data_IF_729711835807
#
_entry.id   IF_729711835807
#
_cell.length_a   1.000
_cell.length_b   1.000
_cell.length_c   1.000
_cell.angle_alpha   90.00
_cell.angle_beta   90.00
_cell.angle_gamma   90.00
#
_symmetry.space_group_name_H-M   'P 1'
#
loop_
_entity.id
_entity.type
_entity.pdbx_description
1 polymer ?
#
# COMPACT_ATOMS: atom_id res chain seq x y z
N UNK A 1 27.75 21.25 27.67
CA UNK A 1 27.36 21.56 26.35
C UNK A 1 27.25 20.36 26.04
N UNK A 2 25.80 19.42 25.94
CA UNK A 2 25.51 17.67 25.79
C UNK A 2 26.01 17.50 24.62
N UNK A 3 27.51 16.70 24.76
CA UNK A 3 27.57 15.40 24.21
C UNK A 3 26.16 14.90 23.07
N UNK A 4 26.03 14.89 22.03
CA UNK A 4 25.32 14.41 21.03
C UNK A 4 24.67 12.95 21.61
N UNK A 5 24.03 12.64 22.24
CA UNK A 5 23.85 11.59 23.17
C UNK A 5 23.08 10.59 22.05
N UNK A 6 22.94 10.80 20.72
CA UNK A 6 22.26 9.85 19.36
C UNK A 6 22.78 10.49 18.10
N UNK A 7 23.64 9.89 17.49
CA UNK A 7 23.93 9.84 16.34
C UNK A 7 22.87 9.09 15.43
N UNK A 8 22.41 9.32 14.30
CA UNK A 8 21.42 8.44 13.50
C UNK A 8 22.64 7.65 12.44
N UNK A 9 22.52 6.41 12.57
CA UNK A 9 23.29 5.06 11.97
C UNK A 9 22.40 4.91 11.14
N UNK A 10 22.94 5.31 9.48
CA UNK A 10 21.91 5.30 8.09
C UNK A 10 22.75 3.69 7.46
N UNK A 11 21.56 3.28 7.02
CA UNK A 11 22.02 2.00 6.57
C UNK A 11 21.58 2.26 4.86
N UNK A 12 22.18 1.72 4.10
CA UNK A 12 21.40 1.72 2.70
C UNK A 12 20.85 0.37 2.16
N UNK A 13 19.48 0.83 1.53
CA UNK A 13 18.79 0.44 1.26
C UNK A 13 19.04 -0.42 0.24
N UNK A 14 18.56 -1.43 -0.94
CA UNK A 14 18.40 -1.82 -2.24
C UNK A 14 17.55 -0.46 -3.25
N UNK A 15 18.01 -0.44 -4.16
CA UNK A 15 17.50 0.53 -4.88
C UNK A 15 17.38 -0.21 -6.50
N UNK A 16 16.93 -1.71 -6.39
CA UNK A 16 16.70 -2.38 -8.10
C UNK A 16 16.17 -1.81 -8.82
N UNK A 17 16.18 -1.79 -10.41
CA UNK A 17 15.26 -0.84 -11.08
C UNK A 17 15.45 0.79 -10.59
N UNK A 18 16.39 0.71 -9.98
CA UNK A 18 15.89 2.70 -9.90
C UNK A 18 17.57 3.32 -10.40
N UNK A 19 17.49 4.65 -10.93
CA UNK A 19 18.29 5.60 -11.34
C UNK A 19 19.76 5.40 -10.68
N UNK A 20 20.61 4.76 -10.89
CA UNK A 20 22.14 4.34 -10.34
C UNK A 20 22.90 6.01 -9.41
N UNK A 21 22.22 7.29 -9.65
CA UNK A 21 22.36 8.42 -8.89
C UNK A 21 21.78 8.33 -7.44
N UNK A 22 20.42 7.33 -7.67
CA UNK A 22 19.28 7.56 -6.41
C UNK A 22 19.82 7.06 -5.23
N UNK A 23 20.58 7.90 -3.85
CA UNK A 23 20.60 6.64 -3.16
C UNK A 23 19.42 6.90 -1.76
N UNK A 24 18.95 5.59 -1.57
CA UNK A 24 18.29 5.28 -0.26
C UNK A 24 18.58 4.48 1.08
N UNK A 25 18.59 5.38 1.99
CA UNK A 25 19.12 5.09 3.35
C UNK A 25 17.69 5.28 4.40
N UNK A 26 18.33 4.27 5.40
CA UNK A 26 17.00 4.40 6.76
C UNK A 26 17.66 4.22 7.73
N UNK A 27 17.50 4.73 8.78
CA UNK A 27 17.93 5.16 9.87
C UNK A 27 16.77 4.73 11.53
N UNK A 28 17.37 4.02 12.52
CA UNK A 28 16.47 3.50 13.34
C UNK A 28 16.24 4.46 14.25
N UNK A 29 14.89 4.64 14.63
CA UNK A 29 14.74 5.67 15.75
C UNK A 29 13.30 4.86 16.80
N UNK A 30 12.85 5.37 17.83
CA UNK A 30 11.58 5.12 18.43
C UNK A 30 10.43 5.10 17.65
N UNK A 31 10.13 4.16 17.93
CA UNK A 31 8.77 3.81 16.83
C UNK A 31 8.48 3.72 15.60
N UNK A 32 9.56 3.68 15.20
CA UNK A 32 10.28 2.70 13.53
C UNK A 32 11.24 3.44 12.67
N UNK A 33 10.85 3.92 11.71
CA UNK A 33 12.27 3.93 11.08
C UNK A 33 12.43 5.42 10.53
N UNK A 34 13.69 6.62 9.90
CA UNK A 34 13.79 7.53 9.31
C UNK A 34 14.22 6.78 7.91
N UNK A 35 13.42 6.82 6.42
CA UNK A 35 13.86 6.93 5.55
C UNK A 35 14.17 8.33 4.32
N UNK A 36 15.65 8.54 3.72
CA UNK A 36 15.50 9.09 3.12
C UNK A 36 16.18 8.57 1.74
N UNK A 37 15.11 9.91 0.92
CA UNK A 37 15.92 9.27 -0.86
C UNK A 37 16.35 10.47 -1.59
N UNK A 38 17.24 10.50 -2.55
CA UNK A 38 17.66 11.28 -2.88
C UNK A 38 18.92 11.22 -4.17
N UNK A 39 19.37 12.35 -5.01
CA UNK A 39 20.46 12.16 -5.76
C UNK A 39 21.86 12.86 -4.96
N UNK A 40 21.46 13.99 -3.93
CA UNK A 40 22.40 14.36 -3.22
C UNK A 40 22.01 14.66 -2.01
N UNK A 41 23.30 14.98 -1.11
CA UNK A 41 22.85 15.21 0.95
C UNK A 41 22.20 16.47 0.65
N UNK A 42 22.04 17.82 -0.31
CA UNK A 42 21.41 18.98 -0.37
C UNK A 42 19.92 18.56 -1.42
N UNK A 43 19.42 16.90 -1.61
CA UNK A 43 18.28 16.98 -2.43
C UNK A 43 18.17 15.13 -2.19
N UNK A 44 17.85 15.65 -0.52
CA UNK A 44 16.89 14.29 -0.19
C UNK A 44 15.91 14.43 0.64
N UNK A 45 14.58 13.70 0.16
CA UNK A 45 13.24 13.35 0.88
C UNK A 45 13.17 12.93 1.74
N UNK A 46 13.02 13.04 2.63
CA UNK A 46 12.92 12.50 4.09
C UNK A 46 11.50 11.81 4.61
N UNK A 47 10.86 10.86 5.11
CA UNK A 47 10.17 10.26 5.86
C UNK A 47 9.76 9.09 6.78
N UNK A 48 8.88 9.37 7.36
CA UNK A 48 8.93 8.17 8.79
C UNK A 48 7.96 6.97 8.72
N UNK A 49 8.44 5.76 8.41
CA UNK A 49 7.87 4.47 8.55
C UNK A 49 7.42 4.18 10.41
N UNK A 50 6.46 4.23 10.14
CA UNK A 50 6.14 3.89 11.62
C UNK A 50 6.10 2.37 11.78
N UNK A 51 6.65 1.99 12.65
CA UNK A 51 7.43 0.51 12.88
C UNK A 51 7.56 0.11 14.44
N UNK A 52 6.20 0.26 14.82
CA UNK A 52 6.38 0.13 16.27
C UNK A 52 6.96 -1.53 17.15
N UNK A 53 6.94 -2.47 16.13
CA UNK A 53 7.63 -3.72 16.62
C UNK A 53 8.99 -4.08 16.08
N UNK A 54 9.03 -3.16 15.65
CA UNK A 54 10.57 -2.92 14.38
C UNK A 54 10.92 -4.14 13.52
N UNK A 55 9.54 -4.87 12.63
CA UNK A 55 9.61 -5.91 12.03
C UNK A 55 10.05 -5.23 10.58
N UNK A 56 10.21 -4.04 9.97
CA UNK A 56 9.89 -3.62 8.87
C UNK A 56 11.74 -3.68 8.36
N UNK A 57 12.37 -4.35 7.58
CA UNK A 57 13.42 -4.99 6.74
C UNK A 57 13.81 -4.10 5.58
N UNK A 58 13.16 -3.14 5.29
CA UNK A 58 12.92 -2.12 4.00
C UNK A 58 12.48 -2.77 2.65
N UNK A 59 12.31 -4.05 2.60
CA UNK A 59 11.76 -4.65 1.36
C UNK A 59 10.07 -4.92 1.10
N UNK A 60 9.91 -5.19 2.42
CA UNK A 60 8.47 -4.73 2.60
C UNK A 60 7.49 -3.87 1.49
N UNK A 61 7.22 -3.64 0.76
CA UNK A 61 6.62 -2.90 -0.07
C UNK A 61 5.13 -3.40 -0.59
N UNK A 62 4.69 -3.88 -0.02
CA UNK A 62 3.19 -4.51 0.74
C UNK A 62 2.59 -4.64 -0.98
N UNK A 63 3.20 -5.76 -1.11
CA UNK A 63 2.36 -7.07 -2.19
C UNK A 63 1.46 -8.55 -1.19
N UNK A 64 1.99 -8.56 -0.10
CA UNK A 64 1.90 -9.65 0.76
C UNK A 64 0.97 -9.40 2.01
N UNK A 65 0.85 -7.98 2.77
CA UNK A 65 0.47 -7.36 3.78
C UNK A 65 -0.91 -7.18 3.92
N UNK A 66 -1.79 -7.37 2.51
CA UNK A 66 -3.40 -6.96 2.27
C UNK A 66 -3.36 -8.80 2.35
N UNK A 67 -3.66 -9.42 3.53
CA UNK A 67 -4.83 -9.96 3.64
C UNK A 67 -6.22 -9.97 3.36
N UNK A 68 -6.38 -10.07 2.48
CA UNK A 68 -7.77 -10.22 2.09
C UNK A 68 -8.36 -11.20 2.79
N UNK A 69 -9.43 -10.43 3.79
CA UNK A 69 -10.58 -11.11 4.56
C UNK A 69 -11.71 -11.58 3.75
N UNK A 70 -11.73 -12.87 3.40
CA UNK A 70 -12.76 -12.92 2.07
C UNK A 70 -13.80 -13.95 3.34
N UNK A 71 -14.39 -13.20 3.90
CA UNK A 71 -15.28 -12.99 4.98
C UNK A 71 -16.22 -12.35 4.64
N UNK A 72 -16.61 -11.36 3.52
CA UNK A 72 -17.97 -10.59 3.58
C UNK A 72 -18.89 -11.11 2.94
N UNK A 73 -19.47 -12.30 3.40
CA UNK A 73 -20.40 -12.81 2.78
C UNK A 73 -21.66 -11.68 2.20
N UNK A 74 -22.12 -12.35 0.64
CA UNK A 74 -22.83 -11.01 0.27
C UNK A 74 -24.23 -12.04 0.74
N UNK A 75 -25.44 -11.49 1.66
CA UNK A 75 -26.32 -12.07 1.97
C UNK A 75 -27.68 -11.37 0.59
N UNK A 76 -28.08 -12.48 0.03
CA UNK A 76 -29.23 -12.65 -0.24
C UNK A 76 -30.09 -11.52 -0.74
N UNK A 77 -29.82 -11.62 -2.38
CA UNK A 77 -31.09 -10.94 -2.93
C UNK A 77 -32.38 -11.99 -3.16
N UNK A 78 -33.07 -11.63 -2.23
CA UNK A 78 -34.45 -12.44 -2.16
C UNK A 78 -35.76 -11.63 -3.08
N UNK A 79 -36.06 -12.39 -4.09
CA UNK A 79 -37.03 -11.97 -4.62
C UNK A 79 -38.13 -11.23 -4.82
N UNK A 80 -37.98 -10.83 -5.92
CA UNK A 80 -39.65 -9.55 -6.45
C UNK A 80 -39.91 -10.36 -7.43
N UNK A 81 -41.59 -11.42 -7.28
CA UNK A 81 -42.16 -11.73 -8.18
C UNK A 81 -42.89 -10.97 -9.00
N UNK A 82 -43.56 -11.36 -9.70
CA UNK A 82 -44.71 -11.00 -10.44
C UNK A 82 -44.53 -9.80 -11.40
N UNK A 83 -45.48 -10.14 -12.78
CA UNK A 83 -46.67 -9.64 -13.17
C UNK A 83 -46.43 -10.64 -14.45
N UNK A 84 -47.34 -11.21 -15.11
CA UNK A 84 -47.80 -11.27 -16.47
C UNK A 84 -48.62 -10.41 -17.24
N UNK A 85 -48.39 -10.08 -18.00
CA UNK A 85 -48.84 -8.78 -19.14
C UNK A 85 -48.61 -9.50 -21.18
N UNK A 86 -49.84 -10.25 -20.67
CA UNK A 86 -50.55 -11.18 -22.12
C UNK A 86 -50.70 -10.29 -23.38
N UNK A 87 -51.41 -10.78 -24.39
CA UNK A 87 -52.18 -10.47 -25.29
C UNK A 87 -51.24 -9.34 -26.58
N UNK A 88 -51.60 -9.38 -27.55
CA UNK A 88 -52.46 -10.25 -28.93
C UNK A 88 -51.44 -10.53 -29.89
N UNK A 89 -52.28 -11.26 -30.68
CA UNK A 89 -51.71 -12.13 -32.39
C UNK A 89 -52.23 -10.89 -32.90
N UNK A 90 -51.50 -11.00 -34.32
CA UNK A 90 -51.86 -10.52 -35.41
C UNK A 90 -51.35 -11.41 -36.35
N UNK A 91 -52.40 -12.19 -37.34
CA UNK A 91 -52.75 -12.50 -38.62
C UNK A 91 -52.48 -11.09 -39.35
N UNK A 92 -51.87 -11.27 -40.46
CA UNK A 92 -52.37 -11.25 -41.92
C UNK A 92 -51.54 -11.47 -42.62
N UNK A 93 -52.03 -12.24 -43.58
CA UNK A 93 -51.85 -12.49 -45.37
C UNK A 93 -50.44 -11.83 -45.89
N UNK A 94 -49.72 -12.75 -46.41
CA UNK A 94 -49.90 -12.77 -47.92
C UNK A 94 -48.86 -14.01 -48.46
#
# INVERSE_FOLDING_TARGET
>A
MTEFAFSLEWERLGNEGSDPALVTERARVFGGWLVRSGTSPAAMALAFVPDPEGRWDGEDFGEDDYEYDEDEEEEDEDDLDDEDLDEEEEDEDE
#
